data_IF_348877462151
#
_entry.id   IF_348877462151
#
_cell.length_a   1.000
_cell.length_b   1.000
_cell.length_c   1.000
_cell.angle_alpha   90.00
_cell.angle_beta   90.00
_cell.angle_gamma   90.00
#
_symmetry.space_group_name_H-M   'P 1'
#
loop_
_entity.id
_entity.type
_entity.pdbx_description
1 polymer ?
#
# COMPACT_ATOMS: atom_id res chain seq x y z
N UNK A 1 -5.15 4.82 15.71
CA UNK A 1 -4.06 5.82 16.61
C UNK A 1 -4.23 6.80 15.97
N UNK A 2 -4.56 7.78 16.62
CA UNK A 2 -4.84 9.14 16.33
C UNK A 2 -3.59 10.12 16.08
N UNK A 3 -3.36 11.04 15.51
CA UNK A 3 -1.90 11.97 15.01
C UNK A 3 -3.03 13.10 13.79
N UNK A 4 -2.52 14.47 14.19
CA UNK A 4 -2.66 15.39 12.88
C UNK A 4 -0.67 15.73 12.34
N UNK A 5 -1.03 15.69 11.29
CA UNK A 5 -0.35 15.93 10.50
C UNK A 5 -0.35 16.47 9.46
N UNK A 6 0.40 17.25 8.75
CA UNK A 6 0.17 18.38 7.16
C UNK A 6 0.59 17.81 6.06
N UNK A 7 -0.54 17.22 4.75
CA UNK A 7 -0.01 16.54 3.58
C UNK A 7 1.47 17.60 2.91
N UNK A 8 2.07 16.58 2.83
CA UNK A 8 3.60 17.13 2.04
C UNK A 8 3.72 16.68 1.07
N UNK A 9 3.76 17.50 0.06
CA UNK A 9 4.79 17.37 -1.67
C UNK A 9 6.24 17.40 -1.57
N UNK A 10 6.86 16.30 -1.57
CA UNK A 10 7.88 15.80 -2.20
C UNK A 10 8.59 15.80 -3.46
N UNK A 11 9.13 16.64 -3.88
CA UNK A 11 9.60 16.87 -5.58
C UNK A 11 8.14 17.35 -6.06
N UNK A 12 8.28 16.79 -7.38
CA UNK A 12 6.82 16.98 -8.30
C UNK A 12 6.14 16.37 -8.04
N UNK A 13 5.55 14.88 -7.95
CA UNK A 13 4.34 14.38 -7.77
C UNK A 13 4.68 13.59 -6.12
N UNK A 14 5.44 13.59 -5.75
CA UNK A 14 5.62 12.69 -4.60
C UNK A 14 4.62 13.24 -3.38
N UNK A 15 3.68 12.78 -3.02
CA UNK A 15 2.55 13.66 -1.89
C UNK A 15 2.57 12.64 -0.60
N UNK A 16 2.77 13.03 0.31
CA UNK A 16 2.48 12.31 1.84
C UNK A 16 2.32 12.97 2.91
N UNK A 17 2.01 12.10 3.93
CA UNK A 17 1.74 12.60 5.51
C UNK A 17 2.64 12.32 6.13
N UNK A 18 3.97 13.18 7.13
CA UNK A 18 4.85 12.42 7.77
C UNK A 18 4.12 11.74 9.03
N UNK A 19 4.57 10.86 9.20
CA UNK A 19 4.03 10.39 10.43
C UNK A 19 5.50 10.43 11.62
N UNK A 20 5.16 10.71 12.54
CA UNK A 20 6.01 10.88 14.00
C UNK A 20 6.35 9.46 14.43
N UNK A 21 7.67 9.33 14.27
CA UNK A 21 8.24 8.13 14.70
C UNK A 21 7.56 7.26 16.65
N UNK A 22 7.17 8.03 17.07
CA UNK A 22 6.36 7.50 18.25
C UNK A 22 5.55 6.77 17.71
N UNK A 23 4.28 6.97 16.88
CA UNK A 23 3.17 6.53 16.24
C UNK A 23 3.42 5.34 15.52
N UNK A 24 4.42 4.94 14.47
CA UNK A 24 5.65 3.78 13.79
C UNK A 24 5.80 3.15 14.98
N UNK A 25 6.48 3.72 16.07
CA UNK A 25 6.98 2.30 16.74
C UNK A 25 5.79 1.70 17.71
N UNK A 26 4.79 2.58 18.27
CA UNK A 26 3.57 2.25 18.80
C UNK A 26 2.86 1.59 17.86
N UNK A 27 2.85 1.46 16.61
CA UNK A 27 1.87 0.37 15.87
C UNK A 27 2.35 -1.23 16.11
N UNK A 28 4.13 -1.17 16.27
CA UNK A 28 4.44 -2.48 17.01
C UNK A 28 4.56 -3.07 15.36
N UNK A 29 4.46 -2.57 14.33
CA UNK A 29 4.84 -3.32 12.86
C UNK A 29 6.29 -3.60 12.66
N UNK A 30 7.14 -2.96 13.35
CA UNK A 30 9.20 -2.62 12.77
C UNK A 30 9.03 -1.62 12.11
N UNK A 31 9.60 -1.54 10.97
CA UNK A 31 10.19 -0.57 10.16
C UNK A 31 9.77 -0.10 9.05
N UNK A 32 8.53 -0.87 8.70
CA UNK A 32 7.60 -0.75 7.22
C UNK A 32 6.45 -1.26 7.65
N UNK A 33 5.67 -0.70 9.02
CA UNK A 33 4.53 -1.92 9.16
C UNK A 33 3.75 -1.30 7.72
N UNK A 34 2.46 -2.33 7.35
CA UNK A 34 1.67 -2.26 6.46
C UNK A 34 0.20 -1.76 7.50
N UNK A 35 -0.22 -0.60 7.36
CA UNK A 35 -1.07 0.03 7.64
C UNK A 35 -2.48 0.10 6.67
N UNK A 36 -3.76 0.56 7.78
CA UNK A 36 -5.13 1.11 7.64
C UNK A 36 -4.76 2.61 7.72
N UNK A 37 -5.29 3.63 7.06
CA UNK A 37 -5.28 4.97 6.91
C UNK A 37 -6.49 5.61 6.62
N UNK A 38 -6.99 6.14 7.92
CA UNK A 38 -8.34 6.77 7.59
C UNK A 38 -7.85 8.46 7.82
N UNK A 39 -8.11 9.25 6.71
CA UNK A 39 -8.57 10.45 6.70
C UNK A 39 -9.35 11.06 5.55
N UNK A 40 -9.66 12.34 6.12
CA UNK A 40 -10.80 13.29 5.15
C UNK A 40 -12.21 12.32 5.21
N UNK A 41 -12.38 10.99 6.21
CA UNK A 41 -13.35 10.18 5.64
C UNK A 41 -13.24 9.17 4.56
N UNK A 42 -11.93 9.15 4.08
CA UNK A 42 -11.57 8.25 2.92
C UNK A 42 -10.31 7.26 4.14
N UNK A 43 -10.82 5.82 3.81
CA UNK A 43 -9.92 4.72 4.41
C UNK A 43 -9.26 4.07 3.27
N UNK A 44 -7.76 3.94 3.33
CA UNK A 44 -7.04 2.56 2.24
C UNK A 44 -6.27 2.58 3.05
N UNK A 45 -5.36 0.89 2.40
CA UNK A 45 -4.42 0.09 3.00
C UNK A 45 -2.82 0.71 2.28
N UNK A 46 -1.84 0.79 3.38
CA UNK A 46 -0.79 1.00 2.61
C UNK A 46 0.62 0.56 3.39
N UNK A 47 1.08 0.72 3.29
CA UNK A 47 2.80 0.49 3.87
C UNK A 47 3.52 1.90 4.42
N UNK A 48 3.89 2.06 5.62
CA UNK A 48 4.80 3.11 5.71
C UNK A 48 6.00 2.61 5.52
N UNK A 49 6.45 4.32 4.37
CA UNK A 49 7.60 4.28 3.45
C UNK A 49 8.91 5.56 4.40
N UNK A 50 9.74 5.15 4.36
CA UNK A 50 10.93 5.93 4.74
C UNK A 50 11.47 6.55 3.79
N UNK A 51 11.77 8.17 3.28
CA UNK A 51 12.31 8.79 3.14
C UNK A 51 13.29 9.83 3.43
N UNK A 52 14.33 9.90 2.88
CA UNK A 52 15.45 10.59 3.90
C UNK A 52 15.64 10.50 5.57
N UNK A 53 15.22 9.08 5.85
CA UNK A 53 15.13 9.30 7.78
C UNK A 53 13.85 9.39 8.26
N UNK A 54 12.95 9.89 7.39
CA UNK A 54 11.71 10.19 7.50
C UNK A 54 10.68 9.12 7.28
N UNK A 55 9.77 8.52 8.42
CA UNK A 55 8.68 7.99 7.94
C UNK A 55 7.82 8.72 7.43
N UNK A 56 6.67 8.61 6.49
CA UNK A 56 5.73 8.82 5.67
C UNK A 56 4.83 7.98 5.29
N UNK A 57 3.53 8.39 4.87
CA UNK A 57 2.36 7.57 4.39
C UNK A 57 2.34 8.18 3.27
N UNK A 58 2.27 6.90 2.14
CA UNK A 58 2.22 7.66 0.45
C UNK A 58 0.70 8.25 0.42
N UNK A 59 0.18 9.37 0.01
CA UNK A 59 -0.81 9.82 0.04
C UNK A 59 -0.80 9.89 -2.03
N UNK A 60 -1.46 9.48 -2.59
CA UNK A 60 -1.84 9.08 -4.06
C UNK A 60 -2.26 10.66 -4.49
N UNK A 61 -2.22 10.63 -5.66
CA UNK A 61 -3.74 11.99 -6.38
C UNK A 61 -4.49 11.32 -5.83
N UNK A 62 -4.97 10.16 -6.24
CA UNK A 62 -6.68 9.29 -5.86
C UNK A 62 -6.91 9.36 -4.55
N UNK A 63 -6.44 8.67 -3.48
CA UNK A 63 -6.53 8.84 -2.22
C UNK A 63 -6.11 10.94 -1.42
N UNK A 64 -5.84 11.36 -2.15
CA UNK A 64 -6.40 12.81 -2.14
C UNK A 64 -7.40 13.67 -2.83
N UNK A 65 -7.72 13.10 -3.91
CA UNK A 65 -9.16 13.51 -4.53
C UNK A 65 -10.28 12.88 -3.46
N UNK A 66 -9.97 11.73 -3.41
CA UNK A 66 -11.25 11.22 -2.12
C UNK A 66 -11.23 11.57 -0.81
N UNK A 67 -10.54 11.65 -0.37
CA UNK A 67 -9.91 12.62 0.89
C UNK A 67 -10.28 14.22 1.13
N UNK A 68 -10.77 15.12 -0.02
CA UNK A 68 -11.01 16.21 -0.75
C UNK A 68 -9.60 17.29 -0.36
N UNK A 69 -8.53 16.35 0.08
CA UNK A 69 -7.00 16.90 0.37
C UNK A 69 -6.04 17.22 -0.56
N UNK A 70 -5.49 18.48 -0.25
CA UNK A 70 -4.62 18.89 -1.34
C UNK A 70 -3.08 19.14 -0.13
N UNK A 71 -1.79 19.35 -1.01
CA UNK A 71 -0.75 19.55 -0.35
C UNK A 71 -0.11 21.03 0.66
N UNK A 72 -0.29 20.90 1.49
CA UNK A 72 -0.52 21.95 2.32
C UNK A 72 -1.33 22.48 3.18
N UNK A 73 -2.52 21.09 3.21
CA UNK A 73 -3.72 21.10 4.50
C UNK A 73 -2.99 20.37 5.49
N UNK A 74 -3.95 20.44 6.94
CA UNK A 74 -3.87 19.93 8.20
C UNK A 74 -4.85 18.75 8.08
N UNK A 75 -4.98 17.23 8.73
CA UNK A 75 -5.65 16.49 8.53
C UNK A 75 -5.16 15.95 9.88
N UNK A 76 -6.48 15.58 10.18
CA UNK A 76 -6.29 14.35 10.96
C UNK A 76 -6.28 12.81 10.61
N UNK A 77 -5.15 11.92 10.88
CA UNK A 77 -5.10 10.88 10.32
C UNK A 77 -5.33 9.79 11.39
N UNK A 78 -6.07 8.62 11.06
CA UNK A 78 -6.22 7.52 11.94
C UNK A 78 -5.31 6.20 11.45
N UNK A 79 -4.36 5.78 12.02
CA UNK A 79 -3.53 4.45 11.52
C UNK A 79 -3.76 2.97 12.37
N UNK A 80 -4.00 2.01 11.79
CA UNK A 80 -4.13 0.91 12.33
C UNK A 80 -3.12 0.04 11.77
N UNK A 81 -2.70 -1.00 12.68
CA UNK A 81 -1.99 -2.10 12.04
C UNK A 81 -2.54 -2.66 10.78
N UNK A 82 -2.14 -3.51 9.71
CA UNK A 82 -2.60 -3.78 8.82
C UNK A 82 -2.07 -5.52 8.95
N UNK A 83 -3.31 -6.19 9.90
CA UNK A 83 -2.69 -7.69 9.94
C UNK A 83 -3.60 -8.72 9.09
N UNK A 84 -4.64 -7.78 8.37
CA UNK A 84 -5.24 -8.59 7.74
C UNK A 84 -4.37 -9.58 6.52
N UNK A 85 -4.78 -11.01 6.15
CA UNK A 85 -4.42 -11.80 5.49
C UNK A 85 -4.73 -11.46 3.72
N UNK A 86 -3.30 -11.14 3.18
CA UNK A 86 -4.07 -10.85 1.74
C UNK A 86 -4.06 -12.16 0.52
N UNK A 87 -5.11 -12.44 0.83
CA UNK A 87 -5.76 -13.55 -0.05
C UNK A 87 -5.54 -12.58 -1.52
N UNK A 88 -5.09 -13.29 -2.13
CA UNK A 88 -5.36 -13.20 -3.92
C UNK A 88 -5.74 -14.05 -4.36
N UNK A 89 -6.71 -13.79 -4.40
CA UNK A 89 -8.06 -14.60 -5.78
C UNK A 89 -6.92 -14.54 -7.22
N UNK A 90 -6.69 -16.23 -7.46
CA UNK A 90 -6.06 -16.38 -8.44
C UNK A 90 -7.12 -16.36 -9.60
N UNK A 91 -7.30 -15.53 -10.88
CA UNK A 91 -8.04 -15.66 -12.13
C UNK A 91 -8.37 -17.21 -12.57
N UNK A 92 -9.06 -17.55 -13.03
CA UNK A 92 -10.02 -18.85 -13.62
C UNK A 92 -8.90 -18.79 -15.09
N UNK A 93 -8.80 -18.26 -15.46
CA UNK A 93 -7.94 -18.19 -16.82
C UNK A 93 -6.36 -18.19 -16.69
N UNK A 94 -5.64 -17.51 -15.21
CA UNK A 94 -4.65 -17.98 -14.95
C UNK A 94 -4.37 -19.11 -14.17
N UNK A 95 -5.26 -19.64 -13.47
CA UNK A 95 -5.17 -21.18 -12.97
C UNK A 95 -5.11 -22.10 -14.12
N UNK A 96 -6.01 -21.77 -15.43
CA UNK A 96 -6.11 -22.95 -16.27
C UNK A 96 -4.78 -22.76 -16.92
N UNK A 97 -4.20 -21.48 -17.16
CA UNK A 97 -2.74 -21.60 -17.72
C UNK A 97 -1.74 -22.34 -17.19
N UNK A 98 -1.82 -21.86 -15.58
CA UNK A 98 -0.96 -22.85 -14.80
C UNK A 98 -1.13 -24.21 -14.94
N UNK A 99 -2.36 -24.89 -15.03
CA UNK A 99 -2.36 -26.13 -15.18
C UNK A 99 -1.89 -27.05 -16.62
N UNK A 100 -2.01 -26.50 -17.31
CA UNK A 100 -0.75 -26.48 -18.73
C UNK A 100 0.34 -26.87 -18.32
N UNK A 101 1.31 -25.91 -17.62
CA UNK A 101 2.52 -25.79 -17.34
C UNK A 101 2.93 -26.06 -15.87
N UNK A 102 3.36 -26.94 -15.47
CA UNK A 102 3.38 -28.02 -14.09
C UNK A 102 4.86 -26.68 -13.62
N UNK A 103 5.45 -26.67 -14.18
CA UNK A 103 6.92 -26.16 -13.47
C UNK A 103 6.41 -24.60 -13.35
N UNK A 104 5.57 -23.94 -14.21
CA UNK A 104 4.97 -22.41 -13.86
C UNK A 104 4.13 -22.48 -12.81
N UNK A 105 2.96 -23.63 -12.77
CA UNK A 105 2.41 -24.02 -11.13
C UNK A 105 3.12 -23.88 -9.89
N UNK A 106 4.12 -24.76 -10.06
CA UNK A 106 5.07 -24.71 -8.88
C UNK A 106 6.26 -23.29 -8.55
N UNK A 107 6.24 -22.78 -9.08
CA UNK A 107 6.89 -21.63 -9.12
C UNK A 107 5.65 -20.55 -8.71
N UNK A 108 4.71 -20.27 -9.34
CA UNK A 108 3.32 -19.38 -9.09
C UNK A 108 3.43 -19.83 -7.46
N UNK A 109 3.45 -20.91 -7.36
CA UNK A 109 2.78 -21.62 -5.87
C UNK A 109 3.66 -20.84 -4.46
N UNK A 110 5.16 -20.95 -5.06
CA UNK A 110 6.07 -20.87 -4.03
C UNK A 110 6.12 -19.69 -4.40
N UNK A 111 5.74 -18.40 -4.81
CA UNK A 111 5.65 -17.01 -4.57
C UNK A 111 5.04 -16.20 -3.64
N UNK A 112 5.09 -15.69 -3.27
CA UNK A 112 4.49 -14.34 -1.89
C UNK A 112 3.41 -13.90 -2.51
N UNK A 113 2.56 -13.37 -1.29
CA UNK A 113 0.89 -12.66 -2.41
C UNK A 113 1.36 -11.87 -3.02
N UNK A 114 2.34 -10.56 -2.25
CA UNK A 114 2.39 -9.60 -3.52
C UNK A 114 3.43 -10.51 -4.89
N UNK A 115 3.71 -11.02 -4.62
CA UNK A 115 4.64 -11.39 -6.29
C UNK A 115 2.69 -11.87 -7.22
N UNK A 116 2.02 -12.91 -6.38
CA UNK A 116 1.04 -13.30 -7.25
C UNK A 116 0.12 -11.90 -7.48
N UNK A 117 0.07 -11.47 -6.49
CA UNK A 117 -0.96 -10.09 -7.42
C UNK A 117 -0.29 -9.42 -8.41
N UNK A 118 1.23 -8.78 -8.31
CA UNK A 118 2.09 -8.41 -9.41
C UNK A 118 1.91 -9.26 -10.78
N UNK A 119 1.37 -10.89 -10.69
CA UNK A 119 0.91 -11.53 -11.55
C UNK A 119 -0.17 -10.94 -12.68
N UNK A 120 -0.75 -10.37 -11.90
CA UNK A 120 -2.37 -10.02 -12.66
C UNK A 120 -2.08 -9.04 -13.57
N UNK A 121 -1.39 -8.16 -13.40
CA UNK A 121 -1.04 -7.11 -14.54
C UNK A 121 0.44 -7.16 -15.75
N UNK A 122 0.63 -8.59 -15.88
CA UNK A 122 1.39 -8.65 -17.13
C UNK A 122 -0.11 -9.01 -18.76
N UNK A 123 -0.14 -8.05 -19.09
CA UNK A 123 -1.49 -8.74 -20.17
C UNK A 123 -0.52 -8.63 -21.19
N UNK A 124 -1.06 -9.88 -21.85
CA UNK A 124 -0.85 -10.21 -23.23
C UNK A 124 -0.38 -9.18 -24.27
N UNK A 125 0.60 -8.68 -24.17
CA UNK A 125 1.03 -7.78 -25.76
C UNK A 125 2.26 -8.66 -25.91
N UNK A 126 1.69 -10.05 -26.87
CA UNK A 126 2.34 -10.48 -27.85
C UNK A 126 1.17 -11.22 -28.66
N UNK A 127 0.76 -10.33 -29.91
CA UNK A 127 0.45 -11.06 -31.04
C UNK A 127 1.35 -11.25 -32.03
#
# INVERSE_FOLDING_TARGET
>A
MRFRSRVEQHGRTATGVPVPPEVVEALGGGGRPAVVVTLGGHTYRTTVGTMGGQELLPLSAEHRAAAGLAAGDEVEVDLELDTAERVVEVPADLAAALEGEPAAGATFAAATASQRAATRDRRLSDV
#
